data_IF_616338360611
#
_entry.id   IF_616338360611
#
_cell.length_a   1.000
_cell.length_b   1.000
_cell.length_c   1.000
_cell.angle_alpha   90.00
_cell.angle_beta   90.00
_cell.angle_gamma   90.00
#
_symmetry.space_group_name_H-M   'P 1'
#
loop_
_entity.id
_entity.type
_entity.pdbx_description
1 polymer ?
#
# COMPACT_ATOMS: atom_id res chain seq x y z
N UNK A 1 11.92 21.45 -18.84
CA UNK A 1 10.63 20.47 -18.48
C UNK A 1 10.56 20.02 -16.88
N UNK A 2 10.38 20.92 -16.59
CA UNK A 2 10.10 20.12 -15.03
C UNK A 2 9.07 18.62 -14.99
N UNK A 3 9.29 17.72 -14.60
CA UNK A 3 8.54 16.66 -14.30
C UNK A 3 7.28 16.86 -13.70
N UNK A 4 7.24 17.65 -12.67
CA UNK A 4 6.10 18.49 -11.85
C UNK A 4 4.96 19.00 -12.81
N UNK A 5 5.21 19.48 -13.90
CA UNK A 5 4.23 20.21 -14.41
C UNK A 5 3.29 19.03 -15.58
N UNK A 6 4.04 17.58 -15.49
CA UNK A 6 3.43 16.05 -15.99
C UNK A 6 2.75 15.49 -15.00
N UNK A 7 3.01 15.68 -13.75
CA UNK A 7 2.13 14.72 -12.97
C UNK A 7 1.50 15.16 -12.17
N UNK A 8 -0.18 14.45 -12.01
CA UNK A 8 -0.58 14.63 -11.38
C UNK A 8 -0.87 13.88 -9.45
N UNK A 9 -0.93 14.73 -8.60
CA UNK A 9 -1.15 14.13 -7.88
C UNK A 9 -1.86 14.12 -6.87
N UNK A 10 -2.95 13.29 -6.40
CA UNK A 10 -3.87 12.87 -5.42
C UNK A 10 -3.68 12.57 -3.93
N UNK A 11 -3.74 12.97 -3.05
CA UNK A 11 -4.01 12.53 -1.73
C UNK A 11 -4.70 11.70 -1.19
N UNK A 12 -5.23 10.72 -1.65
CA UNK A 12 -6.34 9.93 -0.46
C UNK A 12 -6.20 9.90 1.15
N UNK A 13 -7.02 10.47 1.80
CA UNK A 13 -6.76 10.99 3.07
C UNK A 13 -7.64 10.30 4.28
N UNK A 14 -7.50 9.54 5.21
CA UNK A 14 -8.68 9.00 5.85
C UNK A 14 -9.23 10.35 6.50
N UNK A 15 -11.16 10.44 6.76
CA UNK A 15 -11.31 11.59 7.51
C UNK A 15 -10.84 12.32 8.66
N UNK A 16 -10.34 10.66 9.39
CA UNK A 16 -9.62 11.03 11.02
C UNK A 16 -8.33 12.04 10.69
N UNK A 17 -7.96 12.19 9.73
CA UNK A 17 -5.84 12.89 9.41
C UNK A 17 -6.53 13.94 9.00
N UNK A 18 -5.43 14.83 10.05
CA UNK A 18 -5.34 15.95 9.57
C UNK A 18 -4.03 16.33 9.27
N UNK A 19 -4.36 16.44 7.86
CA UNK A 19 -2.97 17.57 7.31
C UNK A 19 -2.67 18.51 6.93
N UNK A 20 -1.96 19.61 7.55
CA UNK A 20 -1.76 21.10 7.27
C UNK A 20 -0.45 21.07 6.27
N UNK A 21 -0.85 22.68 5.85
CA UNK A 21 0.71 22.93 4.45
C UNK A 21 0.56 22.14 3.60
N UNK A 22 -0.93 21.61 3.02
CA UNK A 22 -0.97 20.51 1.45
C UNK A 22 -0.46 21.80 0.37
N UNK A 23 0.63 21.13 -0.78
CA UNK A 23 0.68 22.51 -1.82
C UNK A 23 -0.43 22.22 -3.23
N UNK A 24 -1.19 23.48 -3.18
CA UNK A 24 -2.05 23.53 -3.92
C UNK A 24 -2.29 22.97 -5.35
N UNK A 25 -0.99 22.26 -5.51
CA UNK A 25 -0.87 21.23 -6.86
C UNK A 25 -1.17 19.66 -6.30
N UNK A 26 -1.46 20.08 -5.25
CA UNK A 26 -2.17 18.36 -4.85
C UNK A 26 -3.76 18.25 -4.51
N UNK A 27 -4.48 17.31 -5.31
CA UNK A 27 -5.53 17.33 -5.13
C UNK A 27 -6.12 16.00 -4.14
N UNK A 28 -7.16 17.11 -2.92
CA UNK A 28 -7.37 16.08 -1.95
C UNK A 28 -8.16 14.75 -2.39
N UNK A 29 -8.38 14.10 -2.12
CA UNK A 29 -9.75 13.07 -2.09
C UNK A 29 -10.02 12.70 -0.92
N UNK A 30 -11.13 13.08 -0.15
CA UNK A 30 -11.32 12.84 1.62
C UNK A 30 -12.49 11.71 1.79
N UNK A 31 -13.44 11.99 0.80
CA UNK A 31 -14.70 11.14 0.73
C UNK A 31 -14.70 10.09 0.47
N UNK A 32 -14.13 9.46 -0.46
CA UNK A 32 -13.77 8.42 -1.05
C UNK A 32 -12.09 8.26 -1.28
N UNK A 33 -11.25 7.77 -0.25
CA UNK A 33 -9.89 7.77 -0.80
C UNK A 33 -9.28 6.42 -1.32
N UNK A 34 -9.88 5.41 -2.05
CA UNK A 34 -9.80 4.23 -2.75
C UNK A 34 -10.51 4.81 -4.33
N UNK A 35 -11.24 6.23 -4.35
CA UNK A 35 -10.75 6.63 -5.77
C UNK A 35 -9.14 7.15 -6.36
N UNK A 36 -8.75 7.44 -5.11
CA UNK A 36 -7.54 8.36 -5.66
C UNK A 36 -6.56 6.55 -6.13
N UNK A 37 -6.79 5.44 -5.70
CA UNK A 37 -5.96 4.57 -5.68
C UNK A 37 -6.22 4.32 -7.48
N UNK A 38 -7.95 3.91 -7.72
CA UNK A 38 -8.70 3.46 -8.71
C UNK A 38 -7.78 4.13 -10.33
N UNK A 39 -7.58 5.28 -10.05
CA UNK A 39 -7.15 6.04 -11.13
C UNK A 39 -5.61 6.67 -11.15
N UNK A 40 -5.38 5.89 -10.22
CA UNK A 40 -3.70 6.48 -10.11
C UNK A 40 -2.48 5.25 -11.19
N UNK A 41 -1.66 5.83 -11.58
CA UNK A 41 -0.75 5.03 -12.10
C UNK A 41 0.20 4.03 -11.26
N UNK A 42 0.41 5.02 -10.12
CA UNK A 42 1.80 4.31 -9.05
C UNK A 42 1.21 4.45 -8.07
N UNK A 43 1.35 4.40 -7.25
CA UNK A 43 0.94 4.94 -5.50
C UNK A 43 2.15 4.86 -4.58
N UNK A 44 2.20 5.74 -3.83
CA UNK A 44 3.29 5.93 -2.24
C UNK A 44 1.92 5.89 -1.53
N UNK A 45 2.10 4.46 -0.58
CA UNK A 45 1.09 3.98 0.55
C UNK A 45 1.93 4.42 1.90
N UNK A 46 1.36 4.66 2.57
CA UNK A 46 2.14 4.57 4.41
C UNK A 46 1.28 3.26 4.85
N UNK A 47 2.31 2.47 5.42
CA UNK A 47 1.81 0.67 5.77
C UNK A 47 0.56 0.54 5.96
N UNK A 48 -0.32 -0.65 5.61
CA UNK A 48 -1.64 -0.93 6.23
C UNK A 48 -2.80 -1.66 5.33
N UNK A 49 -3.85 -1.57 4.90
CA UNK A 49 -4.44 -2.23 4.40
C UNK A 49 -4.63 -1.62 3.06
N UNK A 50 -4.20 -0.16 2.92
CA UNK A 50 -4.28 0.52 1.37
C UNK A 50 -3.53 -0.17 0.85
N UNK A 51 -2.24 -1.32 1.04
CA UNK A 51 -0.98 -1.86 0.31
C UNK A 51 -2.02 -3.03 -0.88
N UNK A 52 -3.16 -3.39 0.34
CA UNK A 52 -3.71 -4.57 -0.42
C UNK A 52 -4.65 -4.52 -1.45
N UNK A 53 -4.84 -3.09 -0.92
CA UNK A 53 -5.86 -2.64 -1.97
C UNK A 53 -5.16 -2.26 -3.07
N UNK A 54 -4.51 -1.58 -3.05
CA UNK A 54 -3.62 -1.18 -4.04
C UNK A 54 -2.95 -2.59 -4.92
N UNK A 55 -2.51 -3.64 -4.23
CA UNK A 55 -2.60 -4.61 -5.07
C UNK A 55 -3.81 -5.53 -5.64
N UNK A 56 -4.63 -5.56 -5.10
CA UNK A 56 -6.03 -6.02 -5.83
C UNK A 56 -6.44 -5.25 -7.31
N UNK A 57 -5.99 -3.77 -6.61
CA UNK A 57 -6.73 -2.74 -7.95
C UNK A 57 -5.19 -2.53 -8.72
N UNK A 58 -4.20 -3.40 -9.07
CA UNK A 58 -3.51 -3.76 -10.12
C UNK A 58 -2.84 -2.06 -10.26
N UNK A 59 -2.48 -1.13 -8.62
CA UNK A 59 -1.49 0.20 -8.99
C UNK A 59 -0.45 0.02 -8.62
N UNK A 60 0.58 -0.31 -8.67
CA UNK A 60 2.16 -0.61 -8.10
C UNK A 60 2.94 0.41 -7.34
N UNK A 61 3.16 -0.13 -5.98
CA UNK A 61 3.27 1.03 -5.20
C UNK A 61 4.77 1.05 -4.60
N UNK A 62 5.00 1.82 -4.03
CA UNK A 62 6.01 1.81 -3.01
C UNK A 62 5.55 2.11 -1.67
N UNK A 63 5.87 1.41 -0.55
CA UNK A 63 5.60 1.63 0.99
C UNK A 63 6.24 2.25 2.06
N UNK A 64 5.80 2.99 2.64
CA UNK A 64 6.59 3.73 3.60
C UNK A 64 6.11 3.41 4.56
N UNK A 65 6.89 3.43 6.17
CA UNK A 65 6.10 3.74 7.64
C UNK A 65 7.14 4.07 8.37
N UNK A 66 6.61 4.91 9.18
CA UNK A 66 7.81 5.56 10.63
C UNK A 66 7.08 4.93 11.41
N UNK A 67 7.70 4.63 12.72
CA UNK A 67 6.92 4.63 14.23
C UNK A 67 7.23 5.33 15.04
N UNK A 68 6.67 5.44 16.26
CA UNK A 68 7.51 5.97 17.65
C UNK A 68 8.55 5.40 17.67
N UNK A 69 10.24 5.98 18.16
CA UNK A 69 11.04 5.32 18.44
C UNK A 69 10.88 4.18 19.15
N UNK A 70 10.30 4.50 20.79
CA UNK A 70 10.21 3.48 21.43
C UNK A 70 9.37 2.24 20.75
N UNK A 71 8.57 2.19 20.26
CA UNK A 71 7.57 1.23 18.85
C UNK A 71 8.26 0.97 18.62
N UNK A 72 9.29 1.46 17.61
CA UNK A 72 10.27 0.38 16.59
C UNK A 72 11.06 -0.41 17.85
N UNK A 73 11.71 0.36 18.64
CA UNK A 73 12.81 -0.42 19.32
C UNK A 73 12.25 -1.98 19.91
N UNK A 74 11.04 -2.24 20.39
CA UNK A 74 9.95 -3.10 20.42
C UNK A 74 9.89 -3.92 19.32
N UNK A 75 9.23 -3.35 18.63
CA UNK A 75 9.14 -4.01 17.34
C UNK A 75 10.36 -4.51 16.69
N UNK A 76 11.49 -4.25 16.57
CA UNK A 76 12.46 -4.72 16.08
C UNK A 76 12.88 -6.16 16.97
N UNK A 77 12.70 -6.04 18.14
CA UNK A 77 13.36 -7.08 19.43
C UNK A 77 12.06 -8.05 18.88
N UNK A 78 10.75 -7.44 19.56
CA UNK A 78 9.89 -8.83 19.35
C UNK A 78 9.58 -9.41 17.81
N UNK A 79 9.24 -8.58 17.05
CA UNK A 79 8.27 -8.98 15.58
C UNK A 79 9.65 -10.23 14.54
N UNK A 80 9.37 -11.33 14.64
CA UNK A 80 10.70 -12.21 14.00
C UNK A 80 10.21 -12.39 12.68
N UNK A 81 9.20 -10.90 12.15
CA UNK A 81 8.70 -10.91 10.47
C UNK A 81 10.03 -9.62 9.51
N UNK A 82 10.09 -10.70 8.98
CA UNK A 82 10.79 -9.61 7.77
C UNK A 82 10.42 -8.32 7.24
N UNK A 83 8.99 -8.56 6.78
CA UNK A 83 8.14 -7.27 6.23
C UNK A 83 7.73 -6.86 7.13
N UNK A 84 7.08 -5.37 6.69
CA UNK A 84 6.07 -4.49 7.35
C UNK A 84 4.65 -4.59 6.41
N UNK A 85 4.45 -4.70 5.17
CA UNK A 85 3.73 -4.40 4.44
C UNK A 85 2.88 -5.94 4.17
N UNK A 86 2.17 -5.68 4.75
CA UNK A 86 0.86 -7.13 4.02
C UNK A 86 1.20 -7.44 3.03
N UNK A 87 1.43 -6.68 1.64
CA UNK A 87 1.71 -7.58 0.69
C UNK A 87 2.84 -8.27 0.77
N UNK A 88 3.84 -8.30 0.67
CA UNK A 88 5.54 -8.80 1.01
C UNK A 88 5.23 -9.95 1.94
N UNK A 89 4.51 -9.52 3.21
CA UNK A 89 4.39 -10.57 4.00
C UNK A 89 2.80 -11.77 3.57
N UNK A 90 2.57 -11.52 3.19
CA UNK A 90 1.33 -12.77 2.22
C UNK A 90 2.53 -13.88 0.81
N UNK A 91 3.12 -12.57 0.35
CA UNK A 91 3.82 -13.52 -0.61
C UNK A 91 5.21 -14.41 0.23
N UNK A 92 5.21 -13.97 1.35
CA UNK A 92 6.81 -14.44 1.83
C UNK A 92 8.34 -13.91 1.00
N UNK A 93 7.89 -12.55 0.10
CA UNK A 93 8.95 -12.28 -0.75
C UNK A 93 8.45 -10.51 -0.73
N UNK A 94 9.68 -9.91 -1.17
CA UNK A 94 9.83 -8.38 -1.43
C UNK A 94 8.92 -8.03 -2.61
N UNK A 95 7.64 -8.53 -2.68
CA UNK A 95 7.01 -7.90 -4.10
C UNK A 95 7.44 -6.24 -4.15
N UNK A 96 7.00 -5.41 -3.30
CA UNK A 96 6.75 -4.09 -3.24
C UNK A 96 7.88 -3.69 -2.29
N UNK A 97 8.78 -2.21 -3.04
CA UNK A 97 9.74 -1.88 -2.18
C UNK A 97 9.24 -1.06 -1.05
N UNK A 98 9.98 -1.13 0.03
CA UNK A 98 9.52 -0.92 1.77
C UNK A 98 10.52 -0.24 2.52
N UNK A 99 10.41 1.17 2.81
CA UNK A 99 11.03 2.28 3.03
C UNK A 99 10.83 2.56 4.73
N UNK A 100 11.17 2.21 5.67
CA UNK A 100 11.14 2.29 7.37
C UNK A 100 11.95 2.97 8.01
N UNK A 101 11.63 3.64 8.62
CA UNK A 101 12.22 4.37 9.42
C UNK A 101 12.89 5.87 8.67
N UNK A 102 14.29 5.32 8.75
CA UNK A 102 15.51 6.32 8.57
C UNK A 102 15.67 6.01 6.78
N UNK A 103 15.15 4.74 6.43
CA UNK A 103 14.89 4.52 5.00
C UNK A 103 13.86 5.73 3.94
N UNK A 104 12.90 6.04 5.27
CA UNK A 104 12.02 7.16 4.51
C UNK A 104 12.63 7.91 3.77
N UNK A 105 13.23 8.62 2.83
CA UNK A 105 13.62 9.41 2.71
C UNK A 105 13.16 10.04 1.31
N UNK A 106 12.84 11.49 0.97
CA UNK A 106 12.53 12.13 -0.33
C UNK A 106 13.36 11.36 -1.66
N UNK A 107 14.31 10.98 -1.36
CA UNK A 107 15.61 10.31 -2.27
C UNK A 107 15.24 9.10 -2.63
N UNK A 108 15.23 8.38 -1.68
CA UNK A 108 14.78 6.84 -1.35
C UNK A 108 13.54 6.49 -2.54
N UNK A 109 12.11 7.29 -1.49
CA UNK A 109 11.21 6.84 -2.49
C UNK A 109 11.08 7.97 -3.66
N UNK A 110 11.59 8.69 -4.44
CA UNK A 110 11.46 9.17 -5.66
C UNK A 110 12.45 7.75 -6.83
N UNK A 111 13.07 7.51 -6.33
CA UNK A 111 13.90 6.53 -6.67
C UNK A 111 13.43 5.60 -7.22
N UNK A 112 12.68 5.09 -5.83
CA UNK A 112 11.70 3.69 -6.15
C UNK A 112 10.08 3.90 -7.13
N UNK A 113 9.80 5.07 -6.84
CA UNK A 113 8.01 5.36 -7.54
C UNK A 113 8.66 5.75 -9.12
N UNK A 114 9.28 6.77 -9.08
CA UNK A 114 9.67 7.16 -10.84
C UNK A 114 9.52 5.47 -11.65
N UNK A 115 10.30 4.51 -11.78
CA UNK A 115 10.08 3.42 -12.32
C UNK A 115 8.76 2.91 -12.61
N UNK A 116 7.94 2.61 -11.33
CA UNK A 116 6.62 2.35 -11.44
C UNK A 116 5.97 3.27 -12.54
N UNK A 117 5.86 4.71 -12.43
CA UNK A 117 5.07 5.05 -13.69
C UNK A 117 5.20 5.29 -15.26
N UNK A 118 6.98 4.55 -15.22
CA UNK A 118 6.64 4.33 -16.56
C UNK A 118 6.78 2.48 -16.77
N UNK A 119 6.40 1.92 -18.48
CA UNK A 119 6.37 0.72 -18.50
C UNK A 119 7.76 -0.34 -18.53
N UNK A 120 8.48 -0.20 -17.32
CA UNK A 120 9.48 -0.78 -16.79
C UNK A 120 9.17 -2.51 -16.67
N UNK A 121 10.78 -2.85 -16.35
CA UNK A 121 10.39 -4.40 -15.96
C UNK A 121 10.67 -4.56 -14.47
N UNK A 122 10.25 -3.76 -13.50
CA UNK A 122 9.85 -3.58 -12.22
C UNK A 122 8.67 -3.04 -12.09
N UNK A 123 7.83 -2.22 -12.87
CA UNK A 123 6.57 -2.16 -12.77
C UNK A 123 6.06 -3.77 -13.21
N UNK A 124 5.82 -4.17 -14.70
CA UNK A 124 5.66 -5.68 -15.00
C UNK A 124 6.18 -6.66 -13.66
N UNK A 125 6.98 -6.53 -12.75
CA UNK A 125 7.41 -8.39 -12.13
C UNK A 125 6.36 -7.55 -10.95
N UNK A 126 6.26 -6.14 -10.20
CA UNK A 126 5.31 -5.86 -9.45
C UNK A 126 3.76 -7.04 -9.57
N UNK A 127 3.38 -6.03 -10.95
CA UNK A 127 2.40 -6.33 -11.38
C UNK A 127 1.89 -8.15 -11.28
N UNK A 128 2.65 -8.91 -11.78
CA UNK A 128 3.06 -10.46 -11.76
C UNK A 128 2.82 -10.74 -10.39
N UNK A 129 3.82 -10.16 -9.63
CA UNK A 129 3.54 -10.58 -7.73
C UNK A 129 1.96 -10.47 -7.50
N UNK A 130 1.24 -9.12 -7.65
CA UNK A 130 0.08 -9.03 -6.89
C UNK A 130 -1.04 -10.10 -7.57
N UNK A 131 -0.61 -10.98 -8.78
CA UNK A 131 -1.60 -12.01 -9.59
C UNK A 131 -1.31 -13.14 -8.27
N UNK A 132 0.10 -13.33 -8.19
CA UNK A 132 0.08 -14.24 -6.78
C UNK A 132 -0.58 -13.89 -5.88
N UNK A 133 -0.85 -12.38 -4.72
CA UNK A 133 -1.56 -12.04 -4.36
C UNK A 133 -3.21 -12.44 -4.10
N UNK A 134 -3.60 -11.84 -5.24
CA UNK A 134 -4.91 -12.26 -5.84
C UNK A 134 -5.24 -13.86 -5.53
N UNK A 135 -4.33 -14.80 -6.28
CA UNK A 135 -5.05 -16.24 -6.06
C UNK A 135 -4.88 -16.46 -5.09
N UNK A 136 -3.82 -15.93 -3.53
CA UNK A 136 -3.69 -16.26 -1.67
C UNK A 136 -4.67 -15.88 -1.69
N UNK A 137 -5.54 -14.87 -2.00
CA UNK A 137 -6.70 -14.21 -1.15
C UNK A 137 -8.06 -14.58 -1.65
N UNK A 138 -7.59 -15.74 -2.49
CA UNK A 138 -9.17 -16.48 -3.14
C UNK A 138 -10.30 -15.70 -3.70
N UNK A 139 -11.55 -16.49 -3.61
CA UNK A 139 -12.36 -15.79 -4.51
C UNK A 139 -13.20 -15.06 -3.38
N UNK A 140 -14.26 -13.73 -4.61
CA UNK A 140 -15.35 -13.09 -3.79
C UNK A 140 -16.37 -13.99 -2.80
N UNK A 141 -16.98 -13.24 -1.93
CA UNK A 141 -17.65 -13.67 -0.97
C UNK A 141 -16.88 -14.68 0.24
N UNK A 142 -16.39 -13.45 0.93
CA UNK A 142 -15.47 -13.74 2.28
C UNK A 142 -16.56 -13.93 3.36
N UNK A 143 -17.59 -12.87 3.09
CA UNK A 143 -18.92 -12.43 4.62
C UNK A 143 -19.70 -13.41 4.03
N UNK A 144 -19.99 -13.83 3.19
CA UNK A 144 -21.19 -15.40 3.37
C UNK A 144 -20.40 -16.74 3.38
N UNK A 145 -19.06 -17.04 3.10
CA UNK A 145 -18.69 -18.23 3.69
C UNK A 145 -18.29 -17.88 5.66
N UNK A 146 -17.67 -16.87 5.73
CA UNK A 146 -17.81 -16.11 7.37
C UNK A 146 -19.29 -16.56 7.97
N UNK A 147 -20.39 -16.22 7.00
CA UNK A 147 -21.24 -16.23 8.28
C UNK A 147 -21.65 -17.38 8.02
N UNK A 148 -21.80 -18.38 6.99
CA UNK A 148 -22.42 -19.86 6.62
C UNK A 148 -21.57 -20.61 8.17
N UNK A 149 -20.12 -20.03 8.46
CA UNK A 149 -19.07 -20.68 9.35
C UNK A 149 -19.80 -20.60 10.29
N UNK A 150 -19.89 -19.51 11.03
CA UNK A 150 -20.38 -18.90 12.49
C UNK A 150 -21.94 -19.67 12.66
N UNK A 151 -22.76 -19.82 11.40
CA UNK A 151 -24.26 -20.45 11.24
C UNK A 151 -24.29 -22.27 11.80
N UNK A 152 -23.00 -23.05 11.08
CA UNK A 152 -22.72 -23.85 11.41
C UNK A 152 -22.50 -24.37 12.98
N UNK A 153 -21.78 -23.04 13.68
CA UNK A 153 -21.09 -23.32 14.85
C UNK A 153 -22.06 -23.01 15.84
N UNK A 154 -23.23 -22.61 15.77
CA UNK A 154 -24.57 -22.13 16.61
C UNK A 154 -24.60 -22.91 16.77
N UNK A 155 -24.90 -23.74 18.28
CA UNK A 155 -25.41 -24.24 19.23
C UNK A 155 -27.27 -24.16 19.18
N UNK A 156 -27.92 -24.40 17.95
CA UNK A 156 -29.58 -24.45 17.52
C UNK A 156 -30.01 -25.14 18.70
#
# INVERSE_FOLDING_TARGET
MCIRDRLKVILGKAPSVKIDDIPDYIKIESENPQLALQNANAAMIASGTASLESAVLDVPMVVFYRFNHLTWLLAKRMANVEYACIVNLIANKMIVPEFIQNEMTPDNLTRAIIPLLKNTSKRKNMLLGYDQIRRTLGIPGVYDRAAQAIMEHLPL
#
